data_IF_448920868018
#
_entry.id   IF_448920868018
#
_cell.length_a   1.000
_cell.length_b   1.000
_cell.length_c   1.000
_cell.angle_alpha   90.00
_cell.angle_beta   90.00
_cell.angle_gamma   90.00
#
_symmetry.space_group_name_H-M   'P 1'
#
loop_
_entity.id
_entity.type
_entity.pdbx_description
1 polymer ?
#
# COMPACT_ATOMS: atom_id res chain seq x y z
N UNK A 1 13.44 4.52 30.07
CA UNK A 1 12.49 3.20 29.55
C UNK A 1 11.49 4.13 28.86
N UNK A 2 11.37 5.73 28.62
CA UNK A 2 10.31 6.17 28.04
C UNK A 2 10.52 6.37 26.75
N UNK A 3 12.09 6.57 26.27
CA UNK A 3 12.36 6.91 25.26
C UNK A 3 11.86 5.57 23.75
N UNK A 4 11.66 4.56 23.99
CA UNK A 4 11.27 3.16 23.54
C UNK A 4 10.61 3.45 21.75
N UNK A 5 9.50 4.45 22.70
CA UNK A 5 7.89 4.71 22.12
C UNK A 5 7.84 5.75 21.09
N UNK A 6 9.28 6.85 21.22
CA UNK A 6 8.72 8.28 20.64
C UNK A 6 8.36 7.86 18.76
N UNK A 7 7.61 8.10 18.23
CA UNK A 7 6.85 7.84 16.93
C UNK A 7 7.42 8.97 16.25
N UNK A 8 8.21 8.62 14.59
CA UNK A 8 8.26 9.71 13.29
C UNK A 8 7.19 9.04 12.35
N UNK A 9 7.13 10.80 11.85
CA UNK A 9 6.09 10.59 10.47
C UNK A 9 6.78 12.06 9.69
N UNK A 10 7.31 11.09 8.35
CA UNK A 10 7.37 12.16 7.78
C UNK A 10 6.60 12.34 6.49
N UNK A 11 5.98 13.38 5.50
CA UNK A 11 4.82 13.10 4.63
C UNK A 11 5.39 14.41 4.04
N UNK A 12 5.78 13.33 2.66
CA UNK A 12 6.60 14.53 1.61
C UNK A 12 5.27 14.59 0.58
N UNK A 13 5.35 16.04 -0.21
CA UNK A 13 4.43 16.19 -0.65
C UNK A 13 4.82 16.82 -2.51
N UNK A 14 5.39 16.27 -3.85
CA UNK A 14 5.65 16.87 -4.47
C UNK A 14 5.20 17.55 -5.73
N UNK A 15 5.79 18.25 -6.23
CA UNK A 15 4.35 18.95 -7.43
C UNK A 15 3.47 20.02 -6.95
N UNK A 16 3.86 20.62 -5.53
CA UNK A 16 3.31 21.84 -5.34
C UNK A 16 3.92 22.44 -5.70
N UNK A 17 3.60 24.15 -6.95
CA UNK A 17 4.00 25.14 -6.88
C UNK A 17 4.80 25.87 -5.95
N UNK A 18 6.38 25.82 -6.73
CA UNK A 18 7.64 26.65 -5.84
C UNK A 18 6.83 27.33 -4.86
N UNK A 19 7.11 27.50 -3.53
CA UNK A 19 6.59 27.80 -2.34
C UNK A 19 8.17 27.95 -2.05
N UNK A 20 8.48 29.65 -1.75
CA UNK A 20 9.43 29.84 -1.28
C UNK A 20 9.29 29.62 0.72
N UNK A 21 9.48 28.04 0.64
CA UNK A 21 9.59 28.26 2.15
C UNK A 21 11.20 28.72 2.39
N UNK A 22 11.73 29.61 3.17
CA UNK A 22 13.08 30.21 3.72
C UNK A 22 13.61 28.81 4.13
N UNK A 23 14.58 28.10 3.15
CA UNK A 23 15.77 27.26 3.75
C UNK A 23 15.56 25.92 3.22
N UNK A 24 14.67 25.98 1.94
CA UNK A 24 14.71 24.42 1.64
C UNK A 24 15.57 24.73 -0.57
N UNK A 25 16.47 23.27 -0.48
CA UNK A 25 16.69 23.15 -2.04
C UNK A 25 16.45 23.69 -3.32
N UNK A 26 16.77 24.30 -3.82
CA UNK A 26 15.95 24.92 -5.39
C UNK A 26 16.30 23.83 -5.92
N UNK A 27 15.27 23.30 -5.93
CA UNK A 27 15.13 21.91 -7.08
C UNK A 27 13.96 21.10 -7.18
N UNK A 28 13.22 21.49 -6.53
CA UNK A 28 12.14 19.91 -6.46
C UNK A 28 10.89 20.68 -5.35
N UNK A 29 9.58 21.15 -5.56
CA UNK A 29 8.47 21.57 -5.68
C UNK A 29 7.85 20.59 -4.16
N UNK A 30 8.85 19.84 -3.12
CA UNK A 30 8.65 18.84 -2.12
C UNK A 30 8.25 19.90 -0.83
N UNK A 31 6.97 19.96 -0.09
CA UNK A 31 6.74 19.96 0.92
C UNK A 31 7.24 19.06 1.84
N UNK A 32 7.60 19.10 3.06
CA UNK A 32 7.81 18.40 4.07
C UNK A 32 7.25 18.33 5.35
N UNK A 33 6.36 17.87 5.94
CA UNK A 33 5.88 18.03 6.91
C UNK A 33 6.50 16.76 7.92
N UNK A 34 6.86 17.20 8.84
CA UNK A 34 7.26 15.98 10.07
C UNK A 34 6.32 16.11 11.62
N UNK A 35 6.02 15.31 12.25
CA UNK A 35 5.41 14.61 13.47
C UNK A 35 6.20 13.35 14.07
N UNK A 36 6.77 14.06 15.34
CA UNK A 36 6.94 12.77 16.65
C UNK A 36 6.08 13.13 17.91
N UNK A 37 5.19 13.72 17.63
CA UNK A 37 4.62 13.38 18.95
C UNK A 37 4.51 14.59 19.90
N UNK A 38 5.77 15.43 19.83
CA UNK A 38 5.79 16.37 20.70
C UNK A 38 4.88 17.80 20.33
N UNK A 39 5.10 18.96 21.18
CA UNK A 39 3.63 19.92 21.35
C UNK A 39 4.10 21.02 20.18
N UNK A 40 5.40 20.97 19.71
CA UNK A 40 6.02 22.06 18.69
C UNK A 40 5.88 21.07 17.43
N UNK A 41 5.57 19.89 17.11
CA UNK A 41 5.30 19.37 15.74
C UNK A 41 4.11 19.37 15.36
N UNK A 42 3.49 18.78 14.17
CA UNK A 42 2.63 18.81 13.52
C UNK A 42 1.84 17.19 14.08
N UNK A 43 0.67 17.61 14.94
CA UNK A 43 -0.44 15.97 14.66
C UNK A 43 -0.14 15.77 13.14
N UNK A 44 0.09 14.57 12.86
CA UNK A 44 0.00 14.08 11.78
C UNK A 44 -1.12 12.31 12.34
N UNK A 45 -1.44 12.16 11.94
CA UNK A 45 -2.94 10.91 11.34
C UNK A 45 -2.60 10.06 10.25
N UNK A 46 -2.55 9.01 9.60
CA UNK A 46 -2.67 8.31 8.36
C UNK A 46 -3.18 7.05 8.74
N UNK A 47 -4.53 6.39 8.02
CA UNK A 47 -4.45 5.64 7.53
C UNK A 47 -4.15 4.57 6.21
N UNK A 48 -3.33 3.80 6.22
CA UNK A 48 -2.70 3.18 4.76
C UNK A 48 -3.46 1.86 4.38
N UNK A 49 -3.84 1.68 3.68
CA UNK A 49 -4.53 0.44 2.79
C UNK A 49 -3.53 -0.08 1.95
N UNK A 50 -3.73 -1.31 1.81
CA UNK A 50 -2.72 -1.99 1.63
C UNK A 50 -3.15 -3.79 0.81
N UNK A 51 -3.62 -4.02 -0.26
CA UNK A 51 -4.38 -4.96 -0.85
C UNK A 51 -4.41 -5.90 -1.85
N UNK A 52 -4.11 -7.01 -2.14
CA UNK A 52 -4.51 -8.23 -3.09
C UNK A 52 -5.64 -8.54 -3.25
N UNK A 53 -6.50 -8.38 -4.09
CA UNK A 53 -6.24 -7.94 -5.48
C UNK A 53 -6.63 -6.48 -5.30
N UNK A 54 -5.88 -5.48 -5.99
CA UNK A 54 -6.17 -3.89 -5.90
C UNK A 54 -7.38 -3.60 -6.47
N UNK A 55 -7.83 -3.29 -4.84
CA UNK A 55 -9.39 -2.78 -4.42
C UNK A 55 -9.79 -1.05 -5.06
N UNK A 56 -8.42 -0.42 -5.41
CA UNK A 56 -8.36 0.73 -5.78
C UNK A 56 -8.63 1.78 -4.17
N UNK A 57 -8.84 1.33 -3.14
CA UNK A 57 -9.43 1.67 -2.03
C UNK A 57 -8.55 3.02 -1.41
N UNK A 58 -8.59 4.04 -1.36
CA UNK A 58 -8.12 5.44 -0.88
C UNK A 58 -7.43 4.92 0.30
N UNK A 59 -5.99 5.88 0.81
CA UNK A 59 -5.62 5.72 2.11
C UNK A 59 -5.88 7.18 2.17
N UNK A 60 -5.63 7.29 4.04
CA UNK A 60 -6.18 8.93 4.26
C UNK A 60 -4.91 9.47 4.93
N UNK A 61 -4.75 10.77 4.88
CA UNK A 61 -3.56 11.26 6.16
C UNK A 61 -4.05 12.99 6.63
N UNK A 62 -4.33 12.79 7.55
CA UNK A 62 -4.88 13.85 7.68
C UNK A 62 -3.80 14.74 8.87
N UNK A 63 -3.64 15.90 8.89
CA UNK A 63 -2.39 16.77 9.13
C UNK A 63 -2.93 17.81 9.76
N UNK A 64 -3.15 18.34 10.98
CA UNK A 64 -3.75 19.09 12.10
C UNK A 64 -2.70 20.49 11.74
N UNK A 65 -3.48 21.60 11.89
CA UNK A 65 -3.64 23.06 12.10
C UNK A 65 -2.21 23.57 10.76
N UNK A 66 -2.76 22.87 9.82
CA UNK A 66 -1.24 23.21 8.27
C UNK A 66 -1.93 24.77 8.02
N UNK A 67 -0.68 25.70 8.24
CA UNK A 67 -1.25 27.18 7.42
C UNK A 67 -2.04 27.42 6.56
N UNK A 68 -2.84 28.16 6.22
CA UNK A 68 -3.86 28.59 5.63
C UNK A 68 -3.35 29.00 4.33
N UNK A 69 -2.13 29.10 4.10
CA UNK A 69 -1.63 29.28 2.51
C UNK A 69 -1.49 27.79 1.70
N UNK A 70 -0.98 27.01 2.96
CA UNK A 70 -0.98 25.47 2.44
C UNK A 70 -1.56 24.91 2.23
N UNK A 71 -2.74 25.16 2.98
CA UNK A 71 -3.87 24.59 2.66
C UNK A 71 -4.95 25.26 1.21
N UNK A 72 -4.43 26.50 0.92
CA UNK A 72 -4.98 26.63 -0.46
C UNK A 72 -4.54 26.12 -1.30
N UNK A 73 -3.41 26.11 -1.44
CA UNK A 73 -2.38 25.49 -2.38
C UNK A 73 -2.57 23.93 -2.35
N UNK A 74 -2.88 23.06 -1.55
CA UNK A 74 -3.18 21.73 -1.62
C UNK A 74 -4.79 21.32 -1.78
N UNK A 75 -5.76 22.39 -1.62
CA UNK A 75 -7.18 22.61 -2.46
C UNK A 75 -7.25 22.41 -4.27
N UNK A 76 -5.86 22.67 -4.40
CA UNK A 76 -5.55 23.60 -5.93
C UNK A 76 -5.04 22.17 -6.93
N UNK A 77 -4.21 21.26 -6.22
CA UNK A 77 -3.37 20.23 -6.82
C UNK A 77 -4.53 18.85 -6.92
N UNK A 78 -4.24 17.87 -7.50
CA UNK A 78 -4.72 16.85 -7.97
C UNK A 78 -3.56 15.89 -8.43
N UNK A 79 -3.20 15.00 -8.31
CA UNK A 79 -2.10 13.98 -8.57
C UNK A 79 -0.89 14.52 -8.37
N UNK A 80 -0.53 15.33 -7.01
CA UNK A 80 0.72 15.15 -6.46
C UNK A 80 1.11 13.86 -6.24
N UNK A 81 2.57 13.57 -6.11
CA UNK A 81 2.70 12.50 -5.51
C UNK A 81 3.09 13.08 -4.38
N UNK A 82 2.70 11.74 -3.14
CA UNK A 82 2.76 11.80 -1.24
C UNK A 82 3.76 10.47 -1.50
N UNK A 83 4.53 10.81 -0.36
CA UNK A 83 5.22 9.95 0.73
C UNK A 83 4.75 10.29 1.76
N UNK A 84 5.33 8.97 2.55
CA UNK A 84 4.96 8.56 3.87
C UNK A 84 5.78 7.67 4.48
N UNK A 85 7.05 8.52 5.52
CA UNK A 85 7.50 7.68 5.90
C UNK A 85 7.43 7.75 7.40
N UNK A 86 7.61 6.15 8.60
CA UNK A 86 7.51 6.43 9.19
C UNK A 86 7.87 5.41 10.20
N UNK A 87 8.31 5.39 11.82
CA UNK A 87 8.73 4.30 12.42
C UNK A 87 8.58 5.02 13.84
N UNK A 88 10.04 4.21 14.32
CA UNK A 88 9.97 4.32 16.18
C UNK A 88 11.45 5.50 15.57
N UNK A 89 11.45 6.36 17.35
CA UNK A 89 12.38 7.12 16.84
C UNK A 89 13.85 6.43 17.42
N UNK A 90 13.65 5.15 18.05
CA UNK A 90 15.43 4.35 18.18
C UNK A 90 15.46 2.74 16.60
N UNK A 91 14.44 3.56 16.08
CA UNK A 91 14.61 2.63 14.44
C UNK A 91 14.76 3.55 13.39
N UNK A 92 15.67 2.60 12.37
CA UNK A 92 15.62 3.92 11.12
C UNK A 92 13.66 4.24 10.51
N UNK A 93 13.54 5.55 10.11
CA UNK A 93 12.02 5.94 9.33
C UNK A 93 12.20 4.86 8.02
N UNK A 94 11.61 4.71 7.60
CA UNK A 94 11.16 3.78 6.34
C UNK A 94 10.50 4.41 5.63
N UNK A 95 10.09 4.24 4.39
CA UNK A 95 9.23 4.77 3.30
C UNK A 95 7.91 3.41 3.31
N UNK A 96 6.71 3.80 4.20
CA UNK A 96 5.95 3.35 3.83
C UNK A 96 4.54 3.09 3.41
N UNK A 97 4.48 4.59 2.45
CA UNK A 97 3.66 4.62 1.01
C UNK A 97 4.06 5.55 0.29
N UNK A 98 3.94 5.29 -1.43
CA UNK A 98 4.14 6.19 -2.33
C UNK A 98 3.09 6.09 -2.88
N UNK A 99 2.09 7.24 -3.57
CA UNK A 99 1.01 7.43 -4.55
C UNK A 99 0.75 8.77 -5.17
N UNK A 100 -0.20 8.95 -5.25
CA UNK A 100 -0.89 9.99 -5.91
C UNK A 100 -2.05 10.80 -5.01
N UNK A 101 -1.28 11.64 -4.86
CA UNK A 101 -2.83 12.37 -4.11
C UNK A 101 -4.08 12.78 -5.02
N UNK A 102 -5.26 12.21 -4.78
CA UNK A 102 -6.70 12.38 -5.17
C UNK A 102 -7.55 13.28 -5.08
N UNK A 103 -7.31 13.82 -4.18
CA UNK A 103 -8.13 15.44 -3.43
C UNK A 103 -7.70 15.72 -1.91
N UNK A 104 -7.69 16.85 -1.83
CA UNK A 104 -7.45 17.29 -0.24
C UNK A 104 -8.83 18.07 0.21
N UNK A 105 -9.16 17.63 1.66
CA UNK A 105 -10.30 18.78 2.39
C UNK A 105 -10.10 18.69 3.40
N UNK A 106 -10.93 19.97 3.77
CA UNK A 106 -10.40 20.47 5.18
C UNK A 106 -11.71 20.77 5.69
N UNK A 107 -11.99 20.50 7.39
CA UNK A 107 -12.23 20.97 7.93
C UNK A 107 -12.05 21.45 9.58
N UNK A 108 -13.06 22.17 10.17
CA UNK A 108 -12.34 22.52 11.08
C UNK A 108 -13.53 21.39 12.49
N UNK A 109 -13.00 20.97 14.08
CA UNK A 109 -12.96 20.35 14.92
C UNK A 109 -12.46 21.15 16.14
N UNK A 110 -13.47 21.40 16.81
CA UNK A 110 -13.52 22.25 18.06
C UNK A 110 -12.33 23.52 17.54
N UNK A 111 -10.84 23.34 18.19
CA UNK A 111 -10.40 24.57 17.93
C UNK A 111 -9.39 24.26 16.58
N UNK A 112 -9.44 22.98 16.52
CA UNK A 112 -8.18 22.38 15.31
C UNK A 112 -8.79 22.73 14.23
N UNK A 113 -8.06 22.75 12.73
CA UNK A 113 -8.11 22.39 11.43
C UNK A 113 -7.31 21.14 10.84
N UNK A 114 -8.09 20.53 10.55
CA UNK A 114 -7.83 18.81 9.79
C UNK A 114 -7.84 19.20 8.64
N UNK A 115 -6.54 19.18 7.89
CA UNK A 115 -6.36 19.03 6.27
C UNK A 115 -6.51 17.27 6.27
N UNK A 116 -6.98 16.58 5.49
CA UNK A 116 -7.34 14.63 5.09
C UNK A 116 -7.16 15.22 3.58
N UNK A 117 -5.63 14.35 3.60
CA UNK A 117 -5.22 13.86 2.29
C UNK A 117 -5.73 12.76 1.55
N UNK A 118 -6.59 12.62 0.52
CA UNK A 118 -6.85 11.18 0.44
C UNK A 118 -6.22 10.21 -0.86
N UNK A 119 -4.97 9.68 -0.81
CA UNK A 119 -3.91 9.42 -1.68
C UNK A 119 -4.45 7.85 -2.22
N UNK A 120 -3.51 7.35 -3.65
CA UNK A 120 -3.72 6.01 -4.13
C UNK A 120 -2.60 5.98 -4.92
N UNK A 121 -2.17 4.44 -4.08
CA UNK A 121 -0.73 4.11 -5.41
C UNK A 121 -1.24 3.73 -6.30
N UNK A 122 -0.52 3.98 -7.59
CA UNK A 122 -0.69 3.59 -8.79
C UNK A 122 -1.60 4.41 -9.71
N UNK A 123 -2.46 5.77 -8.77
CA UNK A 123 -3.41 5.89 -9.40
C UNK A 123 -3.01 6.70 -10.67
N UNK A 124 -2.16 7.51 -11.17
CA UNK A 124 -1.41 7.67 -12.87
C UNK A 124 -1.42 7.06 -13.41
N UNK A 125 -0.81 5.93 -13.15
CA UNK A 125 -0.25 4.97 -14.37
C UNK A 125 -1.57 3.72 -14.52
N UNK A 126 -1.41 3.26 -13.39
CA UNK A 126 -2.64 2.54 -13.58
C UNK A 126 -4.48 2.02 -14.62
N UNK A 127 -4.68 3.68 -12.97
CA UNK A 127 -5.72 4.27 -13.06
C UNK A 127 -5.99 4.95 -14.15
N UNK A 128 -6.00 5.73 -14.60
CA UNK A 128 -5.53 6.88 -16.07
C UNK A 128 -4.84 6.55 -17.56
N UNK A 129 -4.18 5.79 -17.07
CA UNK A 129 -3.40 5.43 -17.98
C UNK A 129 -4.25 4.31 -19.60
N UNK A 130 -4.48 4.82 -20.53
CA UNK A 130 -4.84 3.59 -21.48
C UNK A 130 -4.30 3.05 -21.74
N UNK A 131 -4.59 2.01 -22.57
CA UNK A 131 -3.87 0.74 -23.25
C UNK A 131 -4.51 0.09 -24.08
N UNK A 132 -3.78 0.19 -25.49
CA UNK A 132 -4.70 -0.41 -26.75
C UNK A 132 -3.41 -1.24 -27.22
N UNK A 133 -3.37 -2.64 -26.98
CA UNK A 133 -2.77 -3.95 -27.53
C UNK A 133 -2.96 -4.92 -27.80
N UNK A 134 -2.28 -5.40 -28.57
CA UNK A 134 -2.65 -6.64 -29.34
C UNK A 134 -1.79 -7.54 -29.24
N UNK A 135 -1.92 -8.87 -28.94
CA UNK A 135 -0.93 -9.33 -28.45
C UNK A 135 -0.42 -10.61 -29.53
N UNK A 136 0.47 -11.31 -30.53
CA UNK A 136 0.75 -12.23 -31.27
C UNK A 136 0.11 -13.60 -30.83
N UNK A 137 -0.63 -14.43 -31.27
CA UNK A 137 -0.35 -15.96 -31.62
C UNK A 137 0.61 -16.39 -30.71
N UNK A 138 0.47 -17.20 -29.58
CA UNK A 138 1.61 -18.04 -28.83
C UNK A 138 2.51 -17.35 -27.87
N UNK A 139 2.17 -15.56 -27.60
CA UNK A 139 2.05 -14.84 -26.37
C UNK A 139 2.03 -15.60 -25.17
N UNK A 140 2.61 -15.19 -24.15
CA UNK A 140 1.76 -15.77 -23.03
C UNK A 140 1.57 -14.09 -21.92
N UNK A 141 0.60 -14.95 -21.27
CA UNK A 141 -0.15 -13.63 -20.69
C UNK A 141 0.89 -13.02 -19.45
N UNK A 142 2.14 -13.73 -18.82
CA UNK A 142 2.90 -13.01 -18.73
C UNK A 142 3.61 -11.87 -19.26
N UNK A 143 4.04 -12.14 -20.55
CA UNK A 143 4.86 -11.41 -21.41
C UNK A 143 3.69 -10.16 -21.90
N UNK A 144 2.74 -10.49 -21.79
CA UNK A 144 1.40 -9.05 -22.28
C UNK A 144 1.24 -8.51 -20.84
N UNK A 145 1.27 -9.03 -20.09
CA UNK A 145 1.25 -7.92 -18.86
C UNK A 145 2.51 -7.08 -18.32
N UNK A 146 4.16 -7.88 -18.57
CA UNK A 146 5.35 -7.00 -18.85
C UNK A 146 5.58 -5.97 -20.24
N UNK A 147 4.45 -6.27 -21.34
CA UNK A 147 4.34 -5.29 -22.05
C UNK A 147 3.72 -4.24 -21.75
N UNK A 148 2.43 -4.49 -21.29
CA UNK A 148 1.41 -3.28 -20.73
C UNK A 148 1.81 -2.15 -20.35
N UNK A 149 2.87 -3.06 -18.66
CA UNK A 149 3.88 -2.18 -17.67
C UNK A 149 5.02 -1.62 -18.23
N UNK A 150 5.51 -2.22 -19.43
CA UNK A 150 6.99 -1.24 -19.65
C UNK A 150 6.62 -0.42 -20.84
N UNK A 151 5.47 0.23 -21.40
CA UNK A 151 4.91 0.90 -22.09
C UNK A 151 5.22 2.62 -21.41
N UNK A 152 6.10 3.19 -22.23
CA UNK A 152 6.00 4.40 -22.12
C UNK A 152 5.43 5.81 -21.83
N UNK A 153 4.20 5.36 -21.98
CA UNK A 153 3.09 6.01 -21.48
C UNK A 153 2.91 5.54 -20.16
N UNK A 154 3.08 4.90 -19.48
CA UNK A 154 3.27 4.65 -18.08
C UNK A 154 3.81 5.21 -17.32
N UNK A 155 3.71 6.53 -16.94
CA UNK A 155 4.31 7.07 -15.86
C UNK A 155 4.42 6.62 -14.51
N UNK A 156 5.77 6.02 -13.55
CA UNK A 156 5.97 6.04 -12.39
C UNK A 156 5.77 4.68 -11.69
N UNK A 157 5.51 3.60 -12.44
CA UNK A 157 5.24 2.36 -12.14
C UNK A 157 7.29 1.45 -12.50
N UNK A 158 6.98 0.45 -10.80
CA UNK A 158 8.60 -0.04 -11.00
C UNK A 158 8.27 -1.03 -10.86
N UNK A 159 8.36 -1.67 -12.46
CA UNK A 159 8.42 -3.46 -12.47
C UNK A 159 9.78 -4.61 -12.67
N UNK A 160 9.98 -5.37 -11.24
CA UNK A 160 10.49 -6.48 -11.40
C UNK A 160 9.74 -7.96 -11.87
N UNK A 161 10.13 -8.28 -12.50
CA UNK A 161 9.91 -9.78 -13.21
C UNK A 161 9.91 -10.60 -11.83
N UNK A 162 10.53 -10.62 -10.62
CA UNK A 162 10.35 -11.78 -9.41
C UNK A 162 9.08 -11.29 -8.89
N UNK A 163 8.44 -9.89 -8.72
CA UNK A 163 7.46 -9.39 -8.46
C UNK A 163 6.05 -10.32 -8.90
N UNK A 164 6.37 -10.75 -10.65
CA UNK A 164 5.35 -11.06 -11.30
C UNK A 164 5.00 -12.63 -11.04
N UNK A 165 4.56 -13.60 -10.18
CA UNK A 165 4.69 -14.73 -10.00
C UNK A 165 3.29 -15.65 -10.55
N UNK A 166 3.25 -15.66 -11.84
CA UNK A 166 1.95 -16.16 -12.62
C UNK A 166 2.31 -17.13 -13.62
N UNK A 167 0.97 -18.10 -13.93
CA UNK A 167 1.34 -19.13 -14.97
C UNK A 167 2.32 -18.66 -16.14
N UNK A 168 2.98 -19.38 -16.74
CA UNK A 168 2.96 -19.09 -17.95
C UNK A 168 2.14 -19.65 -18.92
N UNK A 169 1.21 -18.96 -19.17
CA UNK A 169 0.08 -19.44 -20.02
C UNK A 169 0.17 -18.90 -21.58
N UNK A 170 -0.25 -19.46 -22.29
CA UNK A 170 -0.21 -18.88 -23.62
C UNK A 170 -2.02 -18.50 -24.02
N UNK A 171 -1.97 -17.45 -24.86
CA UNK A 171 -3.34 -17.13 -25.52
C UNK A 171 -3.44 -18.43 -26.82
N UNK A 172 -2.92 -18.90 -27.01
CA UNK A 172 -3.03 -19.98 -27.59
C UNK A 172 -3.33 -19.43 -29.35
N UNK A 173 -3.96 -19.94 -30.33
CA UNK A 173 -4.53 -19.62 -31.69
C UNK A 173 -5.32 -17.97 -31.59
N UNK A 174 -5.64 -17.66 -31.11
CA UNK A 174 -6.46 -16.79 -31.07
C UNK A 174 -6.04 -15.11 -30.89
N UNK A 175 -4.53 -15.14 -29.79
CA UNK A 175 -3.86 -13.73 -29.92
C UNK A 175 -5.08 -13.42 -28.87
N UNK A 176 -4.61 -11.81 -28.20
CA UNK A 176 -5.54 -10.94 -27.71
C UNK A 176 -5.36 -9.63 -28.17
N UNK A 177 -6.27 -8.73 -27.76
CA UNK A 177 -7.00 -7.35 -28.28
C UNK A 177 -7.70 -7.05 -27.21
N UNK A 178 -6.89 -5.69 -27.09
CA UNK A 178 -7.78 -4.82 -25.81
C UNK A 178 -7.32 -3.64 -26.25
N UNK A 179 -8.61 -2.53 -25.90
CA UNK A 179 -8.60 -1.22 -25.85
C UNK A 179 -9.53 -1.01 -24.41
N UNK A 180 -8.93 0.25 -23.85
CA UNK A 180 -8.90 0.64 -22.50
C UNK A 180 -8.89 1.45 -21.44
N UNK A 181 -8.76 1.00 -20.42
CA UNK A 181 -7.24 1.71 -18.97
C UNK A 181 -6.92 0.21 -19.05
N UNK A 182 -5.65 0.62 -18.34
CA UNK A 182 -4.50 -0.02 -17.91
C UNK A 182 -5.09 -1.46 -16.82
N UNK A 183 -5.99 -0.84 -16.19
CA UNK A 183 -6.16 -1.32 -14.63
C UNK A 183 -7.22 -2.43 -15.67
N UNK A 184 -8.37 -1.85 -16.35
CA UNK A 184 -9.60 -2.93 -16.94
C UNK A 184 -8.87 -4.27 -17.83
N UNK A 185 -7.30 -3.25 -18.35
CA UNK A 185 -6.52 -4.87 -19.33
C UNK A 185 -6.08 -5.97 -18.11
N UNK A 186 -5.43 -5.40 -17.07
CA UNK A 186 -4.73 -6.21 -16.16
C UNK A 186 -6.13 -7.10 -15.49
N UNK A 187 -7.29 -6.14 -14.88
CA UNK A 187 -8.84 -6.93 -14.40
C UNK A 187 -9.13 -8.07 -15.06
N UNK A 188 -9.61 -7.74 -16.89
CA UNK A 188 -9.36 -8.63 -17.72
C UNK A 188 -8.92 -10.07 -17.90
N UNK A 189 -7.69 -9.56 -17.98
CA UNK A 189 -6.09 -10.89 -18.00
C UNK A 189 -6.30 -11.37 -16.80
N UNK A 190 -6.36 -10.93 -15.26
CA UNK A 190 -6.56 -11.79 -14.14
C UNK A 190 -7.43 -12.55 -13.77
N UNK A 191 -8.99 -12.36 -14.76
CA UNK A 191 -10.12 -13.17 -13.90
C UNK A 191 -9.86 -14.02 -15.26
N UNK A 192 -9.42 -14.10 -16.05
CA UNK A 192 -9.73 -14.75 -16.84
C UNK A 192 -8.46 -15.98 -16.73
N UNK A 193 -7.39 -15.98 -16.38
CA UNK A 193 -6.03 -16.58 -15.93
C UNK A 193 -5.90 -17.16 -14.81
N UNK A 194 -6.60 -16.59 -13.91
CA UNK A 194 -6.17 -16.68 -11.96
C UNK A 194 -5.21 -16.36 -11.31
N UNK A 195 -5.17 -14.72 -11.85
CA UNK A 195 -4.11 -14.21 -11.19
C UNK A 195 -4.73 -13.21 -10.06
N UNK A 196 -4.12 -12.40 -9.47
CA UNK A 196 -3.94 -11.59 -8.74
C UNK A 196 -3.07 -10.48 -8.88
N UNK A 197 -3.42 -9.14 -8.95
CA UNK A 197 -2.25 -8.36 -9.15
C UNK A 197 -2.63 -7.23 -8.33
N UNK A 198 -1.78 -6.09 -7.94
CA UNK A 198 -1.76 -4.76 -6.86
C UNK A 198 -0.62 -3.84 -7.50
N UNK A 199 -0.60 -2.85 -6.97
CA UNK A 199 0.56 -1.62 -6.53
C UNK A 199 0.68 -1.14 -5.45
N UNK A 200 2.13 -1.20 -4.66
CA UNK A 200 2.34 -1.13 -3.65
C UNK A 200 3.83 0.19 -3.52
N UNK A 201 3.54 1.04 -2.72
CA UNK A 201 4.72 1.52 -3.15
C UNK A 201 5.06 2.67 -4.67
N UNK A 202 4.04 1.99 -5.73
CA UNK A 202 4.61 2.24 -7.21
C UNK A 202 5.52 0.99 -7.63
N UNK A 203 5.26 -0.03 -6.96
CA UNK A 203 5.72 -1.35 -7.33
C UNK A 203 4.57 -2.36 -8.09
N UNK A 204 4.81 -3.16 -9.28
CA UNK A 204 3.77 -3.46 -9.61
C UNK A 204 3.73 -5.01 -8.97
N UNK A 205 2.84 -5.70 -8.22
CA UNK A 205 2.98 -7.33 -7.79
C UNK A 205 1.74 -7.63 -8.83
N UNK A 206 2.22 -9.09 -9.10
CA UNK A 206 1.17 -10.07 -9.06
C UNK A 206 1.49 -11.87 -8.70
N UNK A 207 0.37 -12.28 -8.54
CA UNK A 207 0.27 -13.90 -8.03
C UNK A 207 -0.15 -14.46 -8.70
N UNK A 208 -0.25 -15.94 -8.82
CA UNK A 208 -1.15 -16.87 -9.17
C UNK A 208 -1.88 -16.97 -8.06
N UNK A 209 -3.62 -16.86 -7.96
CA UNK A 209 -4.17 -17.26 -6.70
C UNK A 209 -3.59 -18.46 -5.75
N UNK A 210 -3.17 -19.50 -6.96
CA UNK A 210 -2.79 -20.74 -5.71
C UNK A 210 -1.11 -20.58 -5.53
N UNK A 211 -0.49 -19.21 -6.13
CA UNK A 211 0.58 -19.83 -6.08
C UNK A 211 1.81 -19.30 -4.07
N UNK A 212 0.52 -18.95 -3.63
CA UNK A 212 1.08 -18.26 -2.18
C UNK A 212 1.78 -17.65 -2.08
N UNK A 213 2.43 -17.12 -1.48
CA UNK A 213 3.46 -15.95 -1.15
C UNK A 213 4.15 -15.48 -1.83
N UNK A 214 4.55 -14.21 -2.18
CA UNK A 214 5.94 -14.01 -3.09
C UNK A 214 7.11 -13.98 -2.54
N UNK A 215 8.13 -14.19 -3.62
CA UNK A 215 9.56 -14.83 -3.00
C UNK A 215 9.92 -13.41 -2.30
N UNK A 216 10.14 -13.80 -0.51
CA UNK A 216 10.87 -12.17 0.15
C UNK A 216 10.75 -12.54 1.76
N UNK A 217 11.29 -12.07 2.02
CA UNK A 217 11.73 -12.02 3.85
C UNK A 217 10.02 -12.45 4.27
N UNK A 218 10.19 -13.11 5.66
CA UNK A 218 8.92 -13.73 6.40
C UNK A 218 9.00 -12.55 7.38
N UNK A 219 8.05 -11.90 7.81
CA UNK A 219 7.82 -10.86 8.98
C UNK A 219 7.30 -11.90 10.35
N UNK A 220 8.31 -12.07 11.22
CA UNK A 220 7.82 -12.51 12.28
C UNK A 220 6.64 -11.49 13.28
N UNK A 221 5.71 -11.86 13.58
CA UNK A 221 4.98 -11.19 14.70
C UNK A 221 4.45 -12.00 16.02
N UNK A 222 5.54 -11.91 17.41
CA UNK A 222 5.30 -12.40 18.26
C UNK A 222 4.94 -12.18 19.61
N UNK A 223 4.04 -12.77 20.46
CA UNK A 223 4.14 -12.39 21.66
C UNK A 223 5.24 -11.75 22.15
N UNK A 224 6.37 -13.11 22.53
CA UNK A 224 7.76 -13.18 23.07
C UNK A 224 8.43 -11.62 22.80
N UNK A 225 8.46 -11.06 21.35
CA UNK A 225 8.65 -9.92 21.02
C UNK A 225 8.41 -9.00 21.48
N UNK A 226 6.96 -8.98 21.99
CA UNK A 226 6.11 -7.69 22.55
C UNK A 226 5.42 -6.91 21.47
N UNK A 227 5.64 -7.24 20.18
CA UNK A 227 4.73 -6.63 19.05
C UNK A 227 3.46 -7.29 18.85
N UNK A 228 3.26 -8.32 19.32
CA UNK A 228 1.48 -8.83 18.63
C UNK A 228 0.54 -8.35 19.89
N UNK A 229 -0.72 -7.57 19.16
CA UNK A 229 -1.38 -7.47 20.20
C UNK A 229 -2.69 -8.17 20.29
N UNK A 230 -3.33 -9.20 19.39
CA UNK A 230 -4.26 -9.58 19.02
C UNK A 230 -4.27 -10.68 17.58
N UNK A 231 -4.60 -11.95 17.67
CA UNK A 231 -4.98 -12.44 16.94
C UNK A 231 -6.41 -13.98 16.80
N UNK A 232 -6.96 -13.84 16.08
CA UNK A 232 -8.10 -14.50 15.84
C UNK A 232 -8.41 -15.16 14.64
N UNK A 233 -9.05 -15.69 14.63
CA UNK A 233 -9.37 -16.90 13.64
C UNK A 233 -10.07 -15.85 12.82
N UNK A 234 -9.97 -15.68 11.42
CA UNK A 234 -11.11 -15.33 10.26
C UNK A 234 -11.47 -16.51 9.37
N UNK A 235 -13.00 -16.21 9.29
CA UNK A 235 -13.31 -17.32 8.00
C UNK A 235 -13.57 -16.77 6.63
N UNK A 236 -13.00 -16.77 5.39
CA UNK A 236 -13.40 -16.11 4.40
C UNK A 236 -14.01 -17.53 3.74
N UNK A 237 -15.26 -16.72 2.94
CA UNK A 237 -15.91 -17.63 1.86
C UNK A 237 -15.18 -17.18 0.43
N UNK A 238 -14.35 -18.17 0.13
CA UNK A 238 -13.64 -17.96 -1.95
C UNK A 238 -15.35 -17.95 -2.22
N UNK A 239 -15.06 -17.46 -3.89
CA UNK A 239 -16.49 -17.18 -4.74
C UNK A 239 -16.56 -18.81 -4.96
N UNK A 240 -16.00 -19.96 -5.02
CA UNK A 240 -16.21 -21.36 -5.09
C UNK A 240 -16.70 -22.31 -4.16
N UNK A 241 -17.08 -21.71 -3.16
CA UNK A 241 -17.78 -21.50 -1.75
C UNK A 241 -16.86 -22.59 -0.90
N UNK A 242 -15.72 -22.76 -1.01
CA UNK A 242 -14.84 -23.21 -0.38
C UNK A 242 -14.18 -22.20 1.01
N UNK A 243 -14.26 -23.17 1.89
CA UNK A 243 -13.94 -22.16 3.13
C UNK A 243 -12.12 -22.63 3.22
N UNK A 244 -12.16 -20.96 3.10
CA UNK A 244 -10.44 -20.60 3.51
C UNK A 244 -10.42 -19.86 5.11
N UNK A 245 -9.31 -21.23 5.62
CA UNK A 245 -8.82 -20.21 6.85
C UNK A 245 -8.13 -19.53 6.45
N UNK A 246 -8.53 -18.38 7.32
CA UNK A 246 -7.42 -17.08 7.48
C UNK A 246 -7.34 -16.37 8.78
N UNK A 247 -6.64 -15.38 9.27
CA UNK A 247 -6.30 -15.08 10.62
C UNK A 247 -6.38 -13.00 10.33
N UNK A 248 -7.05 -12.82 11.31
CA UNK A 248 -6.67 -11.51 11.84
C UNK A 248 -6.15 -11.16 12.58
N UNK A 249 -4.80 -10.68 12.40
CA UNK A 249 -3.57 -10.00 13.21
C UNK A 249 -3.26 -8.64 13.76
N UNK A 250 -3.45 -7.96 14.50
CA UNK A 250 -3.29 -6.73 14.99
C UNK A 250 -2.15 -6.79 15.50
N UNK A 251 -1.05 -6.02 15.23
CA UNK A 251 -0.08 -5.79 16.18
C UNK A 251 0.84 -4.67 15.89
N UNK A 252 1.90 -4.02 16.99
CA UNK A 252 2.11 -2.78 17.10
C UNK A 252 2.63 -2.43 15.44
N UNK A 253 2.65 -0.88 15.22
CA UNK A 253 3.21 -0.59 13.59
C UNK A 253 4.71 -1.65 13.17
N UNK A 254 4.18 -2.12 12.49
CA UNK A 254 5.24 -3.08 11.72
C UNK A 254 5.40 -2.59 10.18
N UNK A 255 6.47 -1.45 9.90
CA UNK A 255 6.62 -0.88 8.79
C UNK A 255 6.77 -1.87 7.06
N UNK A 256 7.58 -3.54 7.77
CA UNK A 256 8.32 -4.12 6.61
C UNK A 256 6.85 -5.13 6.28
N UNK A 257 6.25 -5.34 6.80
CA UNK A 257 4.61 -5.81 6.66
C UNK A 257 4.15 -5.26 5.09
N UNK A 258 3.87 -6.23 4.14
CA UNK A 258 3.15 -6.03 2.74
C UNK A 258 2.33 -7.05 2.03
N UNK A 259 1.22 -6.58 1.35
CA UNK A 259 0.12 -7.74 1.14
C UNK A 259 0.67 -8.28 -0.01
N UNK A 260 0.39 -9.90 -0.40
CA UNK A 260 1.22 -10.58 -1.07
C UNK A 260 2.36 -11.33 -0.27
N UNK A 261 2.95 -11.03 0.79
CA UNK A 261 4.52 -11.36 1.62
C UNK A 261 4.00 -12.38 3.07
N UNK A 262 4.69 -12.80 3.46
CA UNK A 262 4.54 -14.24 4.55
C UNK A 262 4.61 -13.17 5.60
N UNK A 263 3.77 -13.60 6.52
CA UNK A 263 3.46 -13.13 7.82
C UNK A 263 3.68 -14.75 9.04
N UNK A 264 4.57 -14.42 9.41
CA UNK A 264 4.38 -16.15 11.05
C UNK A 264 4.10 -15.47 12.14
N UNK A 265 3.47 -15.88 12.26
CA UNK A 265 2.19 -15.76 13.55
C UNK A 265 3.00 -16.63 14.83
N UNK A 266 3.22 -16.06 16.43
CA UNK A 266 3.52 -16.77 17.16
C UNK A 266 3.06 -16.21 18.32
N UNK A 267 1.87 -17.04 18.86
CA UNK A 267 1.31 -16.43 19.92
C UNK A 267 1.10 -17.69 21.09
N UNK A 268 1.74 -17.16 22.31
CA UNK A 268 1.23 -17.60 23.18
C UNK A 268 -0.34 -18.22 23.96
N UNK A 269 -1.12 -16.97 23.84
CA UNK A 269 -2.18 -17.08 24.10
C UNK A 269 -3.11 -18.26 23.34
N UNK A 270 -2.88 -18.17 21.53
CA UNK A 270 -3.50 -19.00 20.89
C UNK A 270 -2.21 -19.75 20.25
N UNK A 271 -1.69 -20.70 20.56
CA UNK A 271 -1.04 -21.21 19.78
C UNK A 271 -1.45 -22.45 18.97
N UNK A 272 -3.01 -22.47 18.74
CA UNK A 272 -3.10 -23.44 17.72
C UNK A 272 -3.00 -22.62 16.12
N UNK A 273 -2.68 -20.98 16.43
CA UNK A 273 -2.69 -20.39 15.11
C UNK A 273 -1.39 -19.77 14.66
N UNK A 274 -0.27 -20.45 15.29
CA UNK A 274 1.12 -20.45 15.46
C UNK A 274 1.35 -20.89 13.60
N UNK A 275 1.54 -20.17 12.55
CA UNK A 275 1.99 -20.17 11.07
C UNK A 275 1.93 -19.37 10.62
N UNK A 276 2.72 -19.79 9.36
CA UNK A 276 2.87 -18.75 8.71
C UNK A 276 1.62 -18.51 7.46
N UNK A 277 1.48 -17.04 6.94
CA UNK A 277 0.24 -16.87 6.43
C UNK A 277 0.94 -16.34 5.57
N UNK A 278 0.08 -15.83 4.02
CA UNK A 278 -0.18 -14.90 2.80
C UNK A 278 -1.28 -13.78 3.18
N UNK A 279 -0.55 -12.66 3.04
CA UNK A 279 -1.29 -11.24 3.57
C UNK A 279 -2.05 -10.82 2.24
N UNK A 280 -3.32 -10.78 3.23
CA UNK A 280 -4.27 -10.49 1.66
C UNK A 280 -4.25 -8.61 1.72
N UNK A 281 -4.97 -8.34 3.22
CA UNK A 281 -5.43 -7.06 3.66
C UNK A 281 -4.34 -6.72 4.38
N UNK A 282 -3.81 -5.60 4.29
CA UNK A 282 -3.08 -4.78 5.50
C UNK A 282 -3.49 -3.25 5.50
N UNK A 283 -3.63 -3.12 6.48
CA UNK A 283 -3.70 -1.48 7.24
C UNK A 283 -3.31 -0.97 8.52
N UNK A 284 -1.99 0.07 8.17
CA UNK A 284 -1.16 0.43 9.01
C UNK A 284 -2.26 2.16 9.57
N UNK A 285 -2.59 1.98 10.82
CA UNK A 285 -3.02 2.75 11.67
C UNK A 285 -1.89 3.96 12.28
N UNK A 286 -1.99 4.43 11.91
CA UNK A 286 -1.47 5.59 13.21
C UNK A 286 -1.44 7.17 13.37
N UNK A 287 -1.40 7.68 14.22
CA UNK A 287 -1.44 8.88 15.15
C UNK A 287 -0.31 9.48 15.48
N UNK A 288 0.97 10.44 15.64
CA UNK A 288 1.44 11.23 16.74
C UNK A 288 1.55 11.66 17.99
N UNK A 289 -0.10 11.64 18.28
CA UNK A 289 -0.32 11.54 19.58
C UNK A 289 -1.45 11.13 20.19
N UNK A 290 -1.67 9.87 19.81
CA UNK A 290 -2.80 9.51 20.12
C UNK A 290 -2.32 7.31 20.68
N UNK A 291 -2.90 6.47 21.19
CA UNK A 291 -1.93 5.15 21.57
C UNK A 291 -2.02 4.47 19.82
N UNK A 292 -3.18 5.00 18.69
CA UNK A 292 -3.00 4.59 17.61
C UNK A 292 -1.44 4.51 16.76
N UNK A 293 -1.14 3.05 16.63
CA UNK A 293 0.65 2.93 16.31
C UNK A 293 0.48 1.55 15.90
N UNK A 294 -0.46 1.15 14.73
CA UNK A 294 -0.89 -0.40 14.81
C UNK A 294 -0.47 -0.94 13.19
N UNK A 295 -0.31 -2.11 13.10
CA UNK A 295 -0.38 -2.57 11.69
C UNK A 295 -1.56 -3.69 12.00
N UNK A 296 -2.88 -3.67 11.26
CA UNK A 296 -3.96 -4.42 11.28
C UNK A 296 -3.52 -5.56 10.06
N UNK A 297 -3.30 -7.20 10.15
CA UNK A 297 -3.70 -7.82 8.86
C UNK A 297 -4.26 -8.94 8.96
N UNK A 298 -4.86 -8.67 7.63
CA UNK A 298 -6.10 -9.94 7.23
C UNK A 298 -4.95 -11.24 6.34
N UNK A 299 -4.72 -12.10 6.62
CA UNK A 299 -3.88 -12.85 6.04
C UNK A 299 -4.71 -14.51 6.01
N UNK A 300 -4.64 -15.57 4.81
CA UNK A 300 -5.01 -16.47 4.41
C UNK A 300 -4.08 -17.40 4.91
N UNK A 301 -4.22 -18.42 5.45
CA UNK A 301 -3.15 -20.08 5.76
C UNK A 301 -2.95 -20.27 4.07
N UNK A 302 -1.39 -20.25 3.85
CA UNK A 302 -0.57 -20.88 2.55
C UNK A 302 -1.20 -22.47 2.63
N UNK A 303 -1.84 -22.41 1.54
CA UNK A 303 -1.46 -24.03 1.01
C UNK A 303 -2.65 -25.10 1.51
N UNK A 304 -3.82 -24.94 2.10
CA UNK A 304 -4.74 -25.42 1.49
C UNK A 304 -5.66 -25.48 0.47
N UNK A 305 -5.31 -25.90 0.01
CA UNK A 305 -6.30 -26.06 -1.23
C UNK A 305 -6.85 -27.77 -0.52
#
# INVERSE_FOLDING_TARGET
MADNFLRQVYVAISSLPEWKMSGGDAGASTVKLFGDGSFDQLRIKFTLHKQQPDAAIPSSIQIYNLSKELRGELSKVSGAKVKVSAGWANAPVVEVFTGSMLYATHQREGADIITSLFVLSGWGSAHQAACIKTSAQDATVKDLVLEILNDPGLPGITVDPKNIVIADQSFGNQGWTFAGSVRDALNKLSSIYGFSWWIDQNVFYASDDTAGALPGGEVVISSKEGNLLRAEPMLSLAPDRNQQYGITITSLFEPRLKAGFSVKLESELNPQLNRSYVILNLTHVCDTHSDAWISQVEALLYGVV
#
